data_IF_826407260149
#
_entry.id   IF_826407260149
#
_cell.length_a   1.000
_cell.length_b   1.000
_cell.length_c   1.000
_cell.angle_alpha   90.00
_cell.angle_beta   90.00
_cell.angle_gamma   90.00
#
_symmetry.space_group_name_H-M   'P 1'
#
loop_
_entity.id
_entity.type
_entity.pdbx_description
1 polymer ?
#
# COMPACT_ATOMS: atom_id res chain seq x y z
N UNK A 1 11.84 -40.99 12.39
CA UNK A 1 11.06 -41.91 12.91
C UNK A 1 10.32 -40.56 13.60
N UNK A 2 8.58 -41.04 13.19
CA UNK A 2 7.66 -40.81 13.86
C UNK A 2 7.69 -38.80 14.57
N UNK A 3 6.53 -38.14 13.58
CA UNK A 3 5.26 -37.48 13.76
C UNK A 3 4.68 -37.88 15.44
N UNK A 4 4.62 -36.97 15.63
CA UNK A 4 3.38 -36.40 16.77
C UNK A 4 2.54 -35.08 16.15
N UNK A 5 1.68 -35.63 15.20
CA UNK A 5 0.58 -35.48 15.05
C UNK A 5 -0.37 -35.50 16.10
N UNK A 6 -1.41 -34.71 16.16
CA UNK A 6 -2.73 -34.89 16.95
C UNK A 6 -2.69 -34.23 18.46
N UNK A 7 -3.39 -33.19 18.75
CA UNK A 7 -3.97 -32.52 19.91
C UNK A 7 -4.71 -31.43 19.32
N UNK A 8 -5.22 -31.86 18.45
CA UNK A 8 -7.00 -30.98 18.19
C UNK A 8 -7.57 -31.96 19.29
N UNK A 9 -8.84 -31.38 19.56
CA UNK A 9 -10.46 -31.92 20.33
C UNK A 9 -10.29 -31.33 21.74
N UNK A 10 -11.12 -30.80 22.11
CA UNK A 10 -11.44 -29.71 23.31
C UNK A 10 -11.30 -29.06 23.96
N UNK A 11 -11.84 -27.50 23.81
CA UNK A 11 -13.44 -27.50 24.13
C UNK A 11 -13.72 -26.24 23.61
N UNK A 12 -14.61 -26.27 22.83
CA UNK A 12 -16.14 -26.53 22.73
C UNK A 12 -16.93 -25.04 23.47
N UNK A 13 -17.55 -24.01 23.15
CA UNK A 13 -18.91 -23.65 23.48
C UNK A 13 -19.21 -22.21 24.72
N UNK A 14 -19.33 -21.44 24.31
CA UNK A 14 -19.91 -20.72 24.62
C UNK A 14 -21.12 -19.91 23.30
N UNK A 15 -22.08 -20.08 22.79
CA UNK A 15 -22.59 -19.53 22.00
C UNK A 15 -23.76 -19.36 23.01
N UNK A 16 -24.55 -17.89 23.50
CA UNK A 16 -25.56 -17.43 24.46
C UNK A 16 -26.00 -15.90 24.74
N UNK A 17 -27.25 -16.52 23.41
CA UNK A 17 -28.50 -15.52 23.49
C UNK A 17 -28.56 -14.53 24.15
N UNK A 18 -28.63 -13.11 22.52
CA UNK A 18 -30.13 -12.63 22.66
C UNK A 18 -30.81 -12.50 24.10
N UNK A 19 -30.84 -11.28 24.08
CA UNK A 19 -31.52 -10.31 24.73
C UNK A 19 -32.78 -9.33 23.83
N UNK A 20 -33.58 -9.52 23.18
CA UNK A 20 -34.47 -8.41 22.91
C UNK A 20 -35.69 -8.55 24.05
N UNK A 21 -35.38 -6.93 25.25
CA UNK A 21 -36.13 -5.79 25.95
C UNK A 21 -36.92 -5.37 24.40
N UNK A 22 -38.37 -5.25 24.28
CA UNK A 22 -38.97 -4.32 23.56
C UNK A 22 -39.66 -3.89 24.93
N UNK A 23 -39.72 -2.38 24.94
CA UNK A 23 -40.35 -0.98 25.59
C UNK A 23 -41.63 -0.76 24.90
N UNK A 24 -42.31 -1.46 25.50
CA UNK A 24 -43.90 -0.89 25.46
C UNK A 24 -44.38 0.29 25.93
N UNK A 25 -45.31 1.30 25.56
CA UNK A 25 -45.79 2.15 26.16
C UNK A 25 -45.35 3.96 26.66
N UNK A 26 -45.79 4.75 26.40
CA UNK A 26 -46.48 5.68 26.41
C UNK A 26 -47.14 6.93 25.68
N UNK A 27 -48.55 7.07 25.15
CA UNK A 27 -49.11 8.28 24.97
C UNK A 27 -49.56 8.99 23.38
N UNK A 28 -50.14 8.85 23.50
CA UNK A 28 -50.89 9.98 22.27
C UNK A 28 -50.22 11.37 22.42
N UNK A 29 -50.40 12.33 21.46
CA UNK A 29 -50.85 13.68 21.77
C UNK A 29 -50.40 14.23 19.58
N UNK A 30 -51.83 14.00 18.94
CA UNK A 30 -51.88 14.58 18.32
C UNK A 30 -51.37 15.85 17.41
N UNK A 31 -51.35 15.58 16.06
CA UNK A 31 -50.90 17.08 15.05
C UNK A 31 -50.90 16.38 13.77
N UNK A 32 -52.43 16.26 13.28
CA UNK A 32 -53.28 15.96 11.83
C UNK A 32 -51.89 16.51 11.12
N UNK A 33 -51.62 15.13 10.08
CA UNK A 33 -51.82 15.84 8.46
C UNK A 33 -51.06 14.72 7.66
N UNK A 34 -52.03 13.90 7.11
CA UNK A 34 -51.79 13.21 5.56
C UNK A 34 -51.65 13.65 4.33
N UNK A 35 -51.18 13.90 2.96
CA UNK A 35 -50.12 12.88 2.56
C UNK A 35 -49.94 13.15 1.83
N UNK A 36 -48.12 13.79 1.63
CA UNK A 36 -47.81 14.14 0.15
C UNK A 36 -46.17 13.11 -0.02
N UNK A 37 -46.30 12.33 -1.14
CA UNK A 37 -45.41 11.79 -1.96
C UNK A 37 -44.17 12.15 -2.34
N UNK A 38 -43.48 10.79 -1.53
CA UNK A 38 -41.86 10.64 -1.89
C UNK A 38 -42.05 10.36 -3.18
N UNK A 39 -41.35 10.76 -4.17
CA UNK A 39 -40.53 10.96 -5.18
C UNK A 39 -39.16 11.23 -4.62
N UNK A 40 -38.20 9.58 -4.44
CA UNK A 40 -36.99 9.86 -4.23
C UNK A 40 -36.77 9.97 -5.34
N UNK A 41 -35.55 11.16 -5.20
CA UNK A 41 -34.75 12.08 -6.72
C UNK A 41 -34.12 10.86 -6.87
N UNK A 42 -33.71 10.78 -8.47
CA UNK A 42 -32.87 9.97 -8.96
C UNK A 42 -31.37 10.42 -8.38
N UNK A 43 -31.08 9.38 -7.64
CA UNK A 43 -29.46 10.03 -6.63
C UNK A 43 -28.26 9.44 -8.03
N UNK A 44 -27.84 10.60 -7.99
CA UNK A 44 -27.08 10.65 -9.12
C UNK A 44 -25.75 9.65 -9.36
N UNK A 45 -25.61 9.40 -10.54
CA UNK A 45 -24.33 7.96 -10.37
C UNK A 45 -23.05 9.19 -10.36
N UNK A 46 -22.72 9.34 -9.04
CA UNK A 46 -21.47 10.02 -9.31
C UNK A 46 -20.47 9.26 -9.92
N UNK A 47 -20.32 8.82 -11.41
CA UNK A 47 -18.92 8.15 -12.10
C UNK A 47 -17.96 8.82 -11.28
N UNK A 48 -17.94 7.76 -10.14
CA UNK A 48 -16.33 7.56 -9.23
C UNK A 48 -15.21 7.75 -11.07
N UNK A 49 -14.95 8.52 -11.26
CA UNK A 49 -13.35 8.70 -11.87
C UNK A 49 -12.16 8.57 -11.01
N UNK A 50 -12.61 7.03 -10.83
CA UNK A 50 -11.06 6.11 -10.67
C UNK A 50 -9.98 7.40 -11.19
N UNK A 51 -9.32 8.27 -10.79
CA UNK A 51 -7.61 7.94 -11.27
C UNK A 51 -7.13 7.08 -11.09
N UNK A 52 -7.12 6.19 -12.56
CA UNK A 52 -6.05 5.27 -12.70
C UNK A 52 -4.50 6.37 -12.76
N UNK A 53 -3.92 6.01 -11.27
CA UNK A 53 -2.52 6.67 -12.01
C UNK A 53 -1.71 5.45 -12.14
N UNK A 54 -1.18 5.36 -13.90
CA UNK A 54 -0.65 4.46 -14.04
C UNK A 54 0.83 4.41 -13.41
N UNK A 55 1.28 2.95 -13.06
CA UNK A 55 2.16 2.58 -12.35
C UNK A 55 2.67 1.79 -13.57
N UNK A 56 4.00 2.53 -13.79
CA UNK A 56 5.40 1.58 -14.72
C UNK A 56 6.35 1.59 -14.53
N UNK A 57 7.06 0.27 -14.70
CA UNK A 57 8.30 -0.35 -13.92
C UNK A 57 9.23 -0.02 -15.05
N UNK A 58 10.55 0.52 -14.68
CA UNK A 58 11.95 0.46 -15.36
C UNK A 58 12.67 -0.22 -15.66
N UNK A 59 12.48 -1.44 -16.93
CA UNK A 59 12.80 -2.68 -16.15
C UNK A 59 14.80 -2.92 -16.83
N UNK A 60 15.19 -1.60 -17.29
CA UNK A 60 16.36 -1.23 -17.84
C UNK A 60 17.59 -1.00 -16.73
N UNK A 61 17.32 0.10 -15.80
CA UNK A 61 17.29 0.58 -14.48
C UNK A 61 17.66 -0.76 -13.55
N UNK A 62 16.17 -1.76 -13.10
CA UNK A 62 16.23 -2.52 -12.95
C UNK A 62 17.14 -4.37 -12.73
N UNK A 63 17.77 -3.93 -14.48
CA UNK A 63 18.00 -4.94 -14.39
C UNK A 63 19.92 -4.37 -14.55
N UNK A 64 20.25 -3.01 -14.52
CA UNK A 64 21.42 -2.34 -14.04
C UNK A 64 21.97 -2.39 -12.53
N UNK A 65 20.71 -2.42 -11.60
CA UNK A 65 21.28 -2.01 -10.56
C UNK A 65 21.61 -3.65 -9.94
N UNK A 66 20.51 -4.69 -10.84
CA UNK A 66 20.88 -6.16 -10.18
C UNK A 66 21.96 -7.43 -11.09
N UNK A 67 22.27 -6.18 -11.91
CA UNK A 67 23.71 -6.38 -12.29
C UNK A 67 25.07 -6.74 -11.41
N UNK A 68 24.87 -5.87 -10.13
CA UNK A 68 25.94 -5.16 -8.99
C UNK A 68 25.59 -6.67 -8.19
N UNK A 69 26.81 -7.11 -7.83
CA UNK A 69 26.42 -8.12 -6.92
C UNK A 69 26.23 -7.74 -5.49
N UNK A 70 26.31 -6.32 -5.16
CA UNK A 70 25.84 -6.09 -3.82
C UNK A 70 24.33 -5.11 -4.01
N UNK A 71 23.49 -5.85 -5.18
CA UNK A 71 22.68 -5.70 -4.90
C UNK A 71 21.31 -7.45 -4.93
N UNK A 72 20.80 -7.71 -4.04
CA UNK A 72 19.89 -9.01 -4.13
C UNK A 72 18.52 -8.54 -4.94
N UNK A 73 18.02 -7.37 -5.13
CA UNK A 73 17.00 -7.05 -5.47
C UNK A 73 16.67 -5.35 -5.96
N UNK A 74 16.19 -4.80 -7.13
CA UNK A 74 15.62 -3.98 -7.28
C UNK A 74 14.14 -3.46 -7.47
N UNK A 75 13.63 -2.73 -7.64
CA UNK A 75 12.23 -2.49 -7.84
C UNK A 75 12.19 -1.16 -8.57
N UNK A 76 11.90 -0.70 -9.23
CA UNK A 76 11.69 0.95 -9.79
C UNK A 76 10.21 0.94 -10.39
N UNK A 77 9.50 1.89 -9.51
CA UNK A 77 7.86 2.38 -9.73
C UNK A 77 8.43 3.86 -10.59
N UNK A 78 7.62 4.52 -11.78
CA UNK A 78 7.15 4.96 -12.82
C UNK A 78 5.73 5.69 -11.73
N UNK A 79 5.82 6.82 -11.26
CA UNK A 79 4.48 7.27 -11.13
C UNK A 79 3.91 8.43 -11.90
N UNK A 80 3.49 8.50 -12.86
CA UNK A 80 2.78 9.71 -13.62
C UNK A 80 1.51 10.28 -12.97
N UNK A 81 2.12 11.69 -12.74
CA UNK A 81 1.31 12.30 -12.03
C UNK A 81 0.42 13.52 -13.43
N UNK A 82 -0.07 14.23 -12.75
CA UNK A 82 -1.42 14.78 -13.82
C UNK A 82 -0.59 16.43 -14.28
N UNK A 83 0.05 16.61 -13.41
CA UNK A 83 0.85 18.03 -13.07
C UNK A 83 2.75 17.56 -13.24
N UNK A 84 2.74 17.19 -14.29
CA UNK A 84 4.62 17.77 -14.84
C UNK A 84 5.09 16.94 -14.01
N UNK A 85 5.19 16.97 -12.78
CA UNK A 85 6.46 16.29 -11.64
C UNK A 85 6.70 14.73 -12.05
N UNK A 86 6.90 14.15 -12.66
CA UNK A 86 7.43 12.59 -12.47
C UNK A 86 8.21 12.18 -11.50
N UNK A 87 7.16 11.33 -10.41
CA UNK A 87 7.98 10.59 -9.34
C UNK A 87 8.31 9.44 -9.60
N UNK A 88 9.50 9.56 -9.04
CA UNK A 88 10.36 7.73 -9.33
C UNK A 88 10.40 7.32 -7.86
N UNK A 89 10.09 5.99 -7.73
CA UNK A 89 10.30 5.33 -6.74
C UNK A 89 11.31 4.25 -6.41
N UNK A 90 12.34 4.21 -6.03
CA UNK A 90 13.21 2.66 -5.97
C UNK A 90 13.31 2.58 -4.83
N UNK A 91 13.41 0.80 -4.87
CA UNK A 91 13.20 0.12 -3.62
C UNK A 91 14.68 -0.55 -4.35
N UNK A 92 16.00 -0.60 -3.02
CA UNK A 92 17.13 -1.07 -2.99
C UNK A 92 17.12 -2.12 -2.11
N UNK A 93 17.35 -3.88 -1.86
CA UNK A 93 17.83 -4.63 -1.43
C UNK A 93 19.24 -5.19 -1.31
N UNK A 94 19.47 -4.51 -0.26
CA UNK A 94 21.48 -4.80 -0.20
C UNK A 94 21.60 -6.22 0.03
N UNK A 95 22.34 -7.06 -0.66
CA UNK A 95 22.78 -8.46 -0.31
C UNK A 95 23.25 -8.86 0.85
N UNK A 96 22.63 -10.03 1.59
CA UNK A 96 22.98 -10.10 3.09
C UNK A 96 24.69 -10.07 3.25
N UNK A 97 25.62 -10.43 2.53
CA UNK A 97 26.64 -10.53 2.47
C UNK A 97 27.44 -9.49 2.69
N UNK A 98 26.97 -8.18 2.29
CA UNK A 98 27.54 -6.68 1.47
C UNK A 98 27.66 -5.84 3.00
N UNK A 99 28.28 -4.70 2.85
CA UNK A 99 27.85 -4.44 4.26
C UNK A 99 27.36 -2.83 3.82
N UNK A 100 26.66 -1.86 4.60
CA UNK A 100 26.22 -1.03 4.12
C UNK A 100 27.22 0.16 4.15
N UNK A 101 27.53 1.02 3.29
CA UNK A 101 28.72 1.98 3.16
C UNK A 101 27.72 3.91 2.55
N UNK A 102 28.69 4.49 3.21
CA UNK A 102 28.72 5.86 2.04
C UNK A 102 29.25 5.57 0.19
N UNK A 103 29.80 4.91 0.62
CA UNK A 103 30.16 4.64 -1.26
C UNK A 103 29.76 3.72 -2.15
N UNK A 104 28.89 2.69 -1.52
CA UNK A 104 27.87 1.89 -1.88
C UNK A 104 26.84 2.79 -2.32
N UNK A 105 26.46 3.61 -1.35
CA UNK A 105 25.25 4.51 -1.56
C UNK A 105 25.32 5.85 -2.56
N UNK A 106 26.81 6.29 -2.76
CA UNK A 106 27.28 7.11 -3.73
C UNK A 106 26.87 6.54 -5.15
N UNK A 107 27.63 5.38 -5.33
CA UNK A 107 27.56 4.27 -6.65
C UNK A 107 26.32 4.71 -7.09
N UNK A 108 25.04 4.31 -6.36
CA UNK A 108 23.85 3.86 -6.78
C UNK A 108 22.92 5.31 -6.96
N UNK A 109 23.57 6.27 -6.38
CA UNK A 109 22.89 7.54 -6.31
C UNK A 109 23.05 8.01 -7.63
N UNK A 110 24.58 8.16 -7.95
CA UNK A 110 25.32 8.38 -9.33
C UNK A 110 24.41 7.64 -10.25
N UNK A 111 24.49 6.31 -10.59
CA UNK A 111 23.68 5.80 -11.64
C UNK A 111 22.54 5.77 -11.42
N UNK A 112 21.43 6.24 -10.65
CA UNK A 112 20.11 6.58 -10.52
C UNK A 112 20.16 7.88 -11.15
N UNK A 113 20.80 9.17 -10.63
CA UNK A 113 20.78 10.31 -11.00
C UNK A 113 21.43 10.18 -12.89
N UNK A 114 22.37 9.50 -13.28
CA UNK A 114 22.32 9.62 -14.73
C UNK A 114 21.41 9.41 -15.78
N UNK A 115 20.44 8.07 -15.15
CA UNK A 115 19.36 7.51 -15.16
C UNK A 115 18.02 8.55 -15.98
N UNK A 116 17.87 9.38 -14.40
CA UNK A 116 16.87 10.14 -14.16
C UNK A 116 17.40 12.01 -13.93
N UNK A 117 17.54 12.38 -14.35
CA UNK A 117 18.88 13.81 -14.50
C UNK A 117 17.69 15.28 -14.16
N UNK A 118 16.24 14.57 -14.49
CA UNK A 118 15.61 15.68 -14.16
C UNK A 118 14.23 15.16 -14.08
N UNK A 119 14.13 14.30 -13.03
CA UNK A 119 12.51 14.02 -12.30
C UNK A 119 13.35 13.62 -10.59
N UNK A 120 12.56 14.06 -9.90
CA UNK A 120 12.84 13.39 -8.45
C UNK A 120 12.55 12.30 -7.96
N UNK A 121 13.71 11.84 -7.28
CA UNK A 121 13.77 10.01 -7.06
C UNK A 121 13.46 10.26 -5.68
N UNK A 122 13.00 9.04 -5.24
CA UNK A 122 13.17 8.68 -3.79
C UNK A 122 13.52 7.16 -3.89
N UNK A 123 14.48 6.85 -3.11
CA UNK A 123 15.20 6.03 -2.95
C UNK A 123 15.57 5.26 -1.40
N UNK A 124 14.55 3.76 -0.99
CA UNK A 124 14.67 3.31 -0.17
C UNK A 124 15.79 2.06 -0.49
N UNK A 125 16.68 2.20 0.54
CA UNK A 125 17.60 0.91 0.57
C UNK A 125 17.20 0.43 2.14
N UNK A 126 17.35 -0.99 1.29
CA UNK A 126 16.99 -2.23 2.45
C UNK A 126 17.79 -3.41 2.39
N UNK A 127 17.80 -3.91 3.91
CA UNK A 127 18.77 -5.40 3.76
C UNK A 127 17.80 -6.55 4.52
N UNK A 128 17.71 -7.33 4.52
CA UNK A 128 16.99 -8.42 5.06
C UNK A 128 15.58 -8.27 5.44
N UNK A 129 14.57 -7.35 4.98
CA UNK A 129 13.40 -6.73 5.13
C UNK A 129 13.63 -5.65 6.49
N UNK A 130 14.82 -4.86 6.49
CA UNK A 130 15.15 -3.91 7.41
C UNK A 130 15.44 -2.58 6.79
N UNK A 131 15.18 -1.53 6.75
CA UNK A 131 15.36 0.13 6.13
C UNK A 131 16.69 0.06 6.30
N UNK A 132 17.18 0.66 6.27
CA UNK A 132 18.49 1.14 5.89
C UNK A 132 18.78 2.84 5.52
N UNK A 133 18.31 3.08 4.87
CA UNK A 133 18.63 4.58 4.69
C UNK A 133 17.18 5.13 3.99
N UNK A 134 16.69 6.20 3.33
CA UNK A 134 15.61 6.36 2.82
C UNK A 134 16.56 7.99 2.19
N UNK A 135 17.01 8.02 0.77
CA UNK A 135 17.18 9.83 0.40
C UNK A 135 16.60 10.04 -0.60
N UNK A 136 16.31 11.21 -1.19
CA UNK A 136 15.46 11.92 -2.34
C UNK A 136 16.37 12.22 -3.03
N UNK A 137 16.49 12.41 -4.34
CA UNK A 137 17.67 12.96 -5.28
C UNK A 137 16.27 13.56 -6.57
N UNK A 138 17.26 15.33 -6.72
CA UNK A 138 16.84 15.78 -7.25
C UNK A 138 17.61 17.22 -8.34
#
# INVERSE_FOLDING_TARGET
>A
MTLKRNWLVLMALAIGMISLVGCSSAEDADSDSEPEQEQEQEGQEEESQESSTELSTDEELVQQLEENESVEEAMVQLVDQEEEEQLVNIDINIAADQEWSEDLKSNYTETIQEAYPEKTVDVIFAKDGEMLEQITIE
#
